data_IF_640964251138
#
_entry.id   IF_640964251138
#
_cell.length_a   1.000
_cell.length_b   1.000
_cell.length_c   1.000
_cell.angle_alpha   90.00
_cell.angle_beta   90.00
_cell.angle_gamma   90.00
#
_symmetry.space_group_name_H-M   'P 1'
#
loop_
_entity.id
_entity.type
_entity.pdbx_description
1 polymer ?
#
# COMPACT_ATOMS: atom_id res chain seq x y z
N UNK A 1 -75.15 -48.45 -19.06
CA UNK A 1 -75.02 -47.83 -20.56
C UNK A 1 -75.17 -46.37 -20.38
N UNK A 2 -76.14 -45.47 -20.36
CA UNK A 2 -75.63 -44.09 -20.82
C UNK A 2 -75.15 -43.12 -19.70
N UNK A 3 -75.87 -44.02 -18.60
CA UNK A 3 -75.23 -43.19 -17.21
C UNK A 3 -73.60 -43.60 -17.30
N UNK A 4 -73.45 -44.91 -17.31
CA UNK A 4 -71.84 -44.72 -17.25
C UNK A 4 -70.89 -44.10 -18.13
N UNK A 5 -71.51 -44.19 -19.15
CA UNK A 5 -71.24 -43.56 -20.36
C UNK A 5 -70.70 -41.62 -19.89
N UNK A 6 -71.72 -41.17 -19.85
CA UNK A 6 -71.59 -39.82 -18.91
C UNK A 6 -70.54 -39.60 -18.01
N UNK A 7 -70.26 -40.81 -16.68
CA UNK A 7 -69.50 -40.88 -15.69
C UNK A 7 -68.18 -40.93 -16.00
N UNK A 8 -67.69 -41.90 -17.09
CA UNK A 8 -66.41 -42.20 -17.66
C UNK A 8 -66.19 -40.53 -18.07
N UNK A 9 -67.14 -39.91 -19.11
CA UNK A 9 -66.60 -38.35 -19.82
C UNK A 9 -66.49 -37.35 -18.64
N UNK A 10 -67.51 -37.11 -17.26
CA UNK A 10 -67.31 -36.38 -16.21
C UNK A 10 -65.84 -36.65 -15.96
N UNK A 11 -65.13 -37.72 -15.34
CA UNK A 11 -63.98 -38.36 -15.16
C UNK A 11 -62.63 -37.82 -15.64
N UNK A 12 -63.15 -38.04 -17.44
CA UNK A 12 -62.34 -37.64 -18.23
C UNK A 12 -62.17 -36.05 -17.92
N UNK A 13 -62.90 -35.38 -18.16
CA UNK A 13 -62.99 -33.70 -18.07
C UNK A 13 -62.53 -32.96 -16.82
N UNK A 14 -62.63 -33.80 -15.45
CA UNK A 14 -62.19 -33.35 -14.18
C UNK A 14 -60.62 -33.82 -14.33
N UNK A 15 -59.98 -34.56 -14.34
CA UNK A 15 -58.52 -34.84 -15.48
C UNK A 15 -58.19 -33.98 -15.66
N UNK A 16 -58.64 -33.68 -17.29
CA UNK A 16 -57.98 -32.69 -18.08
C UNK A 16 -58.13 -31.06 -17.46
N UNK A 17 -59.27 -31.13 -16.41
CA UNK A 17 -59.19 -29.47 -15.80
C UNK A 17 -58.18 -29.49 -14.59
N UNK A 18 -57.90 -30.57 -13.92
CA UNK A 18 -57.03 -30.72 -13.20
C UNK A 18 -55.53 -30.63 -13.44
N UNK A 19 -54.73 -31.02 -14.43
CA UNK A 19 -53.77 -30.92 -15.55
C UNK A 19 -53.74 -29.62 -16.04
N UNK A 20 -54.45 -28.71 -16.46
CA UNK A 20 -54.87 -27.58 -16.91
C UNK A 20 -54.53 -26.76 -16.16
N UNK A 21 -55.25 -26.69 -14.77
CA UNK A 21 -54.89 -26.12 -13.68
C UNK A 21 -53.65 -26.42 -13.23
N UNK A 22 -52.94 -26.93 -13.18
CA UNK A 22 -51.77 -27.23 -12.60
C UNK A 22 -50.46 -26.41 -13.52
N UNK A 23 -50.80 -26.87 -14.97
CA UNK A 23 -50.33 -26.11 -15.87
C UNK A 23 -50.28 -24.92 -15.75
N UNK A 24 -51.28 -24.60 -15.57
CA UNK A 24 -51.49 -22.72 -15.00
C UNK A 24 -50.70 -22.64 -14.06
N UNK A 25 -50.71 -22.82 -13.31
CA UNK A 25 -49.98 -22.61 -11.72
C UNK A 25 -48.62 -22.40 -11.88
N UNK A 26 -48.36 -23.72 -12.97
CA UNK A 26 -46.50 -23.42 -13.16
C UNK A 26 -46.40 -22.36 -13.92
N UNK A 27 -46.88 -21.63 -14.64
CA UNK A 27 -46.96 -20.68 -16.07
C UNK A 27 -46.85 -19.49 -14.84
N UNK A 28 -47.74 -19.27 -14.02
CA UNK A 28 -48.23 -17.90 -13.32
C UNK A 28 -46.41 -17.46 -12.32
N UNK A 29 -46.20 -19.25 -12.28
CA UNK A 29 -45.14 -19.26 -11.37
C UNK A 29 -43.62 -18.52 -11.69
N UNK A 30 -43.56 -18.93 -13.47
CA UNK A 30 -42.66 -18.56 -14.53
C UNK A 30 -42.48 -17.41 -14.60
N UNK A 31 -43.98 -16.92 -14.72
CA UNK A 31 -44.10 -15.24 -15.37
C UNK A 31 -43.60 -14.35 -14.02
N UNK A 32 -44.02 -14.82 -12.93
CA UNK A 32 -43.59 -14.37 -11.47
C UNK A 32 -41.80 -14.22 -11.47
N UNK A 33 -41.25 -15.31 -11.15
CA UNK A 33 -39.92 -15.13 -11.29
C UNK A 33 -39.64 -14.56 -12.59
N UNK A 34 -39.70 -14.57 -14.02
CA UNK A 34 -39.39 -13.74 -14.88
C UNK A 34 -39.52 -12.58 -14.60
N UNK A 35 -40.37 -11.87 -13.97
CA UNK A 35 -40.45 -10.04 -14.01
C UNK A 35 -39.82 -10.35 -12.70
N UNK A 36 -39.45 -10.91 -11.82
CA UNK A 36 -38.26 -10.67 -10.72
C UNK A 36 -36.88 -10.61 -11.43
N UNK A 37 -36.80 -11.10 -12.43
CA UNK A 37 -35.67 -11.54 -13.43
C UNK A 37 -35.07 -9.82 -13.66
N UNK A 38 -36.42 -9.56 -14.59
CA UNK A 38 -36.04 -8.13 -15.50
C UNK A 38 -35.95 -7.28 -14.20
N UNK A 39 -35.98 -7.29 -13.30
CA UNK A 39 -36.33 -5.95 -11.91
C UNK A 39 -34.82 -6.00 -12.02
N UNK A 40 -34.42 -7.21 -11.75
CA UNK A 40 -33.13 -7.57 -11.10
C UNK A 40 -31.90 -6.89 -12.33
N UNK A 41 -32.21 -7.21 -13.44
CA UNK A 41 -31.68 -7.09 -14.77
C UNK A 41 -31.30 -5.34 -15.00
N UNK A 42 -32.77 -4.85 -14.96
CA UNK A 42 -32.67 -3.11 -14.62
C UNK A 42 -31.99 -2.61 -13.25
N UNK A 43 -31.60 -3.23 -12.27
CA UNK A 43 -30.80 -2.67 -11.59
C UNK A 43 -29.39 -2.99 -11.79
N UNK A 44 -29.17 -4.15 -11.93
CA UNK A 44 -27.33 -4.42 -12.72
C UNK A 44 -26.82 -3.56 -13.73
N UNK A 45 -27.91 -3.55 -14.85
CA UNK A 45 -27.70 -2.29 -16.05
C UNK A 45 -26.92 -0.88 -14.89
N UNK A 46 -27.91 -0.32 -14.57
CA UNK A 46 -27.67 0.81 -13.68
C UNK A 46 -26.39 0.82 -12.88
N UNK A 47 -25.77 -0.05 -11.92
CA UNK A 47 -25.02 -0.40 -10.93
C UNK A 47 -23.76 -0.53 -12.69
N UNK A 48 -23.57 -0.84 -13.61
CA UNK A 48 -22.74 -1.19 -14.46
C UNK A 48 -22.14 0.61 -15.04
N UNK A 49 -23.74 0.82 -15.31
CA UNK A 49 -23.26 2.46 -15.79
C UNK A 49 -22.74 3.29 -14.77
N UNK A 50 -23.18 3.14 -13.64
CA UNK A 50 -22.21 4.24 -12.73
C UNK A 50 -21.48 3.49 -12.55
N UNK A 51 -20.74 2.67 -12.08
CA UNK A 51 -19.09 1.86 -11.83
C UNK A 51 -18.24 2.35 -13.05
N UNK A 52 -19.06 2.23 -14.19
CA UNK A 52 -17.82 2.68 -15.69
C UNK A 52 -18.28 4.47 -16.05
N UNK A 53 -19.05 5.06 -15.39
CA UNK A 53 -18.76 6.56 -14.99
C UNK A 53 -17.31 6.83 -13.83
N UNK A 54 -17.26 6.17 -12.57
CA UNK A 54 -16.65 6.11 -11.49
C UNK A 54 -15.15 5.44 -11.98
N UNK A 55 -14.91 4.82 -13.14
CA UNK A 55 -13.91 3.80 -13.89
C UNK A 55 -13.45 4.92 -14.57
N UNK A 56 -14.46 6.07 -15.47
CA UNK A 56 -13.62 7.08 -16.30
C UNK A 56 -13.14 8.49 -15.82
N UNK A 57 -14.00 8.96 -14.61
CA UNK A 57 -13.40 9.52 -13.73
C UNK A 57 -12.23 9.53 -12.66
N UNK A 58 -11.76 8.26 -12.25
CA UNK A 58 -10.50 7.53 -11.82
C UNK A 58 -9.58 7.42 -13.12
N UNK A 59 -9.52 6.99 -14.32
CA UNK A 59 -8.71 7.42 -15.25
C UNK A 59 -8.80 8.22 -15.57
N UNK A 60 -9.37 9.41 -15.77
CA UNK A 60 -9.20 11.11 -15.88
C UNK A 60 -7.99 11.75 -14.70
N UNK A 61 -8.35 10.87 -13.30
CA UNK A 61 -7.76 11.35 -11.93
C UNK A 61 -6.31 10.90 -12.33
N UNK A 62 -5.97 9.35 -13.48
CA UNK A 62 -4.84 8.54 -13.03
C UNK A 62 -4.03 9.22 -14.47
N UNK A 63 -4.54 10.18 -15.18
CA UNK A 63 -3.80 10.57 -16.44
C UNK A 63 -2.26 10.85 -15.78
N UNK A 64 -0.83 10.66 -16.51
CA UNK A 64 -0.24 11.55 -16.08
C UNK A 64 -0.11 13.03 -16.62
N UNK A 65 0.84 13.60 -15.25
CA UNK A 65 0.92 15.21 -15.79
C UNK A 65 2.40 15.31 -16.99
N UNK A 66 1.57 16.65 -17.76
CA UNK A 66 3.09 16.24 -18.68
C UNK A 66 4.43 16.74 -18.25
N UNK A 67 5.02 16.85 -17.07
CA UNK A 67 6.26 16.79 -16.20
C UNK A 67 6.09 15.97 -15.26
N UNK A 68 5.70 14.97 -15.47
CA UNK A 68 6.01 13.71 -14.68
C UNK A 68 7.11 12.82 -14.66
N UNK A 69 8.02 12.29 -14.25
CA UNK A 69 9.56 11.78 -14.29
C UNK A 69 8.72 10.51 -14.82
N UNK A 70 9.96 10.10 -15.53
CA UNK A 70 9.99 8.50 -16.16
C UNK A 70 10.00 7.47 -14.68
N UNK A 71 10.46 7.92 -13.85
CA UNK A 71 11.08 7.41 -12.61
C UNK A 71 9.58 6.97 -12.01
N UNK A 72 8.38 7.96 -12.59
CA UNK A 72 7.34 7.93 -11.53
C UNK A 72 6.22 7.30 -12.30
N UNK A 73 6.51 6.99 -13.43
CA UNK A 73 5.62 5.75 -14.69
C UNK A 73 5.58 4.60 -13.95
N UNK A 74 3.93 4.14 -13.89
CA UNK A 74 3.69 2.82 -13.79
C UNK A 74 3.25 2.87 -12.61
N UNK A 75 3.89 3.58 -11.09
CA UNK A 75 3.58 3.65 -9.96
C UNK A 75 2.14 3.40 -10.12
N UNK A 76 1.59 2.92 -9.83
CA UNK A 76 -0.13 2.46 -9.30
C UNK A 76 -0.55 2.84 -7.57
N UNK A 77 0.55 2.47 -7.11
CA UNK A 77 -0.05 2.83 -5.14
C UNK A 77 1.21 3.72 -4.82
N UNK A 78 0.32 4.25 -3.51
CA UNK A 78 1.18 4.82 -2.64
C UNK A 78 2.43 4.65 -2.04
N UNK A 79 2.58 2.88 -1.74
CA UNK A 79 3.80 2.29 -1.22
C UNK A 79 4.36 2.11 -2.55
N UNK A 80 4.23 2.38 -3.55
CA UNK A 80 5.59 2.11 -4.48
C UNK A 80 5.99 3.97 -5.38
N UNK A 81 5.41 4.48 -4.86
CA UNK A 81 5.63 5.57 -4.62
C UNK A 81 6.93 6.25 -3.78
N UNK A 82 6.46 5.69 -2.25
CA UNK A 82 7.35 6.15 -0.97
C UNK A 82 8.28 5.36 -1.13
N UNK A 83 8.41 4.35 -2.00
CA UNK A 83 9.35 3.28 -1.90
C UNK A 83 10.43 3.73 -2.79
N UNK A 84 10.01 4.26 -4.38
CA UNK A 84 11.00 5.03 -5.11
C UNK A 84 11.47 6.22 -4.47
N UNK A 85 10.60 7.28 -3.55
CA UNK A 85 11.39 8.13 -3.09
C UNK A 85 12.28 8.22 -2.08
N UNK A 86 12.23 7.00 -1.77
CA UNK A 86 13.56 6.57 -0.57
C UNK A 86 14.70 6.41 -1.35
N UNK A 87 14.50 5.57 -2.47
CA UNK A 87 16.00 5.23 -3.36
C UNK A 87 16.46 6.55 -3.89
N UNK A 88 15.70 7.33 -4.39
CA UNK A 88 16.15 8.63 -4.86
C UNK A 88 16.59 9.41 -4.10
N UNK A 89 15.89 9.51 -2.68
CA UNK A 89 16.41 10.60 -1.52
C UNK A 89 17.89 9.94 -1.07
N UNK A 90 18.23 8.23 -1.07
CA UNK A 90 19.58 7.99 -1.11
C UNK A 90 20.39 8.14 -1.86
N UNK A 91 20.17 7.95 -3.17
CA UNK A 91 20.84 8.70 -4.62
C UNK A 91 21.64 9.61 -4.62
N UNK A 92 20.68 10.54 -3.94
CA UNK A 92 21.06 12.17 -3.77
C UNK A 92 22.21 12.69 -2.97
N UNK A 93 21.91 11.86 -1.80
CA UNK A 93 22.51 11.82 -0.40
C UNK A 93 23.65 11.07 -0.79
N UNK A 94 24.32 9.79 -1.08
CA UNK A 94 25.12 9.52 -1.89
C UNK A 94 26.00 10.47 -2.79
N UNK A 95 25.06 10.92 -3.71
CA UNK A 95 26.01 11.34 -5.06
C UNK A 95 25.87 13.02 -4.41
N UNK A 96 25.67 13.80 -3.36
CA UNK A 96 26.05 15.07 -2.36
C UNK A 96 27.56 14.35 -2.01
N UNK A 97 27.27 13.35 -1.50
CA UNK A 97 28.48 12.68 -0.35
C UNK A 97 29.80 12.92 -1.32
N UNK A 98 29.60 11.92 -2.51
CA UNK A 98 30.56 11.83 -3.72
C UNK A 98 30.97 13.13 -4.13
N UNK A 99 30.41 14.19 -4.65
CA UNK A 99 30.55 15.08 -4.96
C UNK A 99 31.63 16.00 -4.03
N UNK A 100 30.92 16.24 -2.74
CA UNK A 100 32.08 17.02 -1.70
C UNK A 100 33.48 15.78 -1.60
N UNK A 101 33.91 14.73 -1.31
CA UNK A 101 34.32 13.94 -1.30
C UNK A 101 35.84 14.19 -2.31
N UNK A 102 35.26 14.43 -3.59
CA UNK A 102 36.10 14.29 -4.51
C UNK A 102 36.41 15.73 -4.93
N UNK A 103 35.64 16.83 -4.70
CA UNK A 103 36.07 18.22 -4.20
C UNK A 103 37.31 18.84 -3.21
N UNK A 104 37.27 18.01 -2.33
CA UNK A 104 37.99 17.41 -1.43
C UNK A 104 39.61 17.48 -1.52
N UNK A 105 39.50 15.97 -2.40
CA UNK A 105 40.80 15.18 -2.94
C UNK A 105 41.18 16.38 -3.85
N UNK A 106 40.28 17.01 -4.96
CA UNK A 106 40.78 18.04 -5.60
C UNK A 106 41.51 19.13 -5.17
N UNK A 107 41.42 19.48 -4.07
CA UNK A 107 41.55 20.88 -3.32
C UNK A 107 43.03 20.60 -3.06
N UNK A 108 43.20 18.82 -2.49
CA UNK A 108 44.34 18.56 -1.81
C UNK A 108 45.38 18.63 -2.65
N UNK A 109 45.54 17.95 -4.30
CA UNK A 109 46.18 17.79 -5.49
C UNK A 109 46.40 19.55 -5.81
N UNK A 110 45.56 20.35 -6.29
CA UNK A 110 45.63 21.82 -6.22
C UNK A 110 46.42 22.53 -4.98
N UNK A 111 46.31 22.07 -4.02
CA UNK A 111 47.25 22.99 -3.00
C UNK A 111 47.82 21.58 -2.16
N UNK A 112 48.97 21.32 -2.66
CA UNK A 112 49.71 20.38 -2.01
C UNK A 112 51.10 20.75 -0.98
N UNK A 113 51.11 22.40 -1.19
CA UNK A 113 51.58 22.52 0.46
C UNK A 113 50.56 23.29 1.56
N UNK A 114 49.31 22.98 1.20
CA UNK A 114 48.26 23.52 2.71
C UNK A 114 47.67 22.12 2.61
N UNK A 115 47.64 22.44 4.32
CA UNK A 115 47.03 20.86 4.71
C UNK A 115 45.35 21.24 4.76
N UNK A 116 44.83 20.63 4.42
CA UNK A 116 43.21 21.21 4.82
C UNK A 116 42.39 19.92 5.40
N UNK A 117 42.03 20.75 6.94
CA UNK A 117 41.76 20.31 7.95
C UNK A 117 40.27 19.89 7.55
N UNK A 118 39.47 18.76 7.49
CA UNK A 118 38.05 18.56 7.18
C UNK A 118 37.25 17.98 8.22
N UNK A 119 37.65 18.08 9.98
CA UNK A 119 37.20 17.86 10.86
C UNK A 119 36.26 18.65 11.04
N UNK A 120 35.08 18.27 11.41
CA UNK A 120 34.04 18.88 11.97
C UNK A 120 32.83 19.61 10.70
N UNK A 121 33.40 20.06 9.51
CA UNK A 121 32.58 20.18 8.17
C UNK A 121 31.18 19.35 8.18
N UNK A 122 30.20 20.04 8.25
CA UNK A 122 29.33 19.55 7.95
C UNK A 122 28.24 20.50 6.72
N UNK A 123 27.34 19.63 6.11
CA UNK A 123 26.33 20.34 5.25
C UNK A 123 25.42 20.67 5.92
N UNK A 124 25.26 20.95 6.89
CA UNK A 124 24.30 21.62 8.22
C UNK A 124 24.92 23.30 8.69
N UNK A 125 26.21 23.16 8.31
CA UNK A 125 26.96 24.33 9.52
C UNK A 125 27.41 25.51 7.82
N UNK A 126 27.95 26.68 8.43
CA UNK A 126 28.52 27.38 7.84
C UNK A 126 29.75 27.79 8.32
N UNK A 127 30.73 29.01 6.98
CA UNK A 127 31.63 29.96 7.78
C UNK A 127 30.47 31.34 8.15
N UNK A 128 30.76 31.72 9.30
CA UNK A 128 30.23 33.10 9.48
C UNK A 128 31.95 33.75 10.39
N UNK A 129 31.92 34.91 9.66
CA UNK A 129 33.41 35.79 10.38
C UNK A 129 34.32 34.99 10.99
N UNK A 130 34.95 33.22 9.84
CA UNK A 130 35.85 32.63 9.72
C UNK A 130 35.64 31.51 10.90
N UNK A 131 34.58 31.09 11.47
CA UNK A 131 33.87 30.28 12.20
C UNK A 131 33.01 29.49 11.63
N UNK A 132 33.06 28.21 11.72
CA UNK A 132 32.27 27.00 11.24
C UNK A 132 31.10 26.92 12.47
N UNK A 133 29.81 27.87 12.24
CA UNK A 133 28.66 27.56 13.23
C UNK A 133 27.60 26.65 12.58
N UNK A 134 26.46 26.96 13.37
CA UNK A 134 25.08 26.29 12.88
C UNK A 134 23.91 27.12 12.54
N UNK A 135 23.56 27.32 11.68
CA UNK A 135 23.10 28.64 11.64
C UNK A 135 21.67 28.53 12.23
N UNK A 136 21.15 29.90 12.40
CA UNK A 136 19.87 29.81 13.33
C UNK A 136 18.66 29.13 12.59
N UNK A 137 18.73 29.03 11.70
CA UNK A 137 17.46 28.72 10.87
C UNK A 137 17.51 27.33 11.19
N UNK A 138 18.83 26.50 10.81
CA UNK A 138 18.80 25.06 11.02
C UNK A 138 19.15 24.41 12.55
N UNK A 139 19.44 25.38 13.61
CA UNK A 139 19.14 25.15 15.10
C UNK A 139 18.56 24.11 15.57
N UNK A 140 16.93 24.44 15.17
CA UNK A 140 16.05 23.61 15.79
C UNK A 140 15.67 21.92 15.04
N UNK A 141 15.97 21.79 13.69
CA UNK A 141 16.58 20.91 12.80
C UNK A 141 17.64 20.27 13.50
N UNK A 142 18.87 20.68 14.13
CA UNK A 142 20.01 20.04 14.49
C UNK A 142 19.59 19.29 15.84
N UNK A 143 18.90 20.11 17.03
CA UNK A 143 18.20 19.79 18.25
C UNK A 143 17.65 18.25 17.74
N UNK A 144 16.41 18.42 17.25
CA UNK A 144 15.78 17.20 16.56
C UNK A 144 16.59 15.57 15.74
N UNK A 145 17.55 16.38 15.11
CA UNK A 145 18.22 15.35 14.69
C UNK A 145 19.19 14.44 16.14
N UNK A 146 19.35 15.53 16.55
CA UNK A 146 20.52 15.02 17.99
C UNK A 146 19.74 14.04 18.90
N UNK A 147 18.40 14.35 19.09
CA UNK A 147 17.27 14.21 20.08
C UNK A 147 17.06 12.49 19.30
N UNK A 148 16.70 12.33 17.81
CA UNK A 148 16.14 11.43 17.16
C UNK A 148 17.23 9.97 17.59
N UNK A 149 18.47 10.51 17.09
CA UNK A 149 19.61 9.90 17.09
C UNK A 149 20.02 9.50 18.38
N UNK A 150 19.69 10.12 19.21
CA UNK A 150 19.97 9.35 20.69
C UNK A 150 18.77 8.71 21.00
N UNK A 151 17.46 8.63 20.33
CA UNK A 151 16.66 7.95 20.66
C UNK A 151 16.91 6.29 20.11
N UNK A 152 17.69 6.51 18.66
CA UNK A 152 17.70 5.48 17.86
C UNK A 152 18.77 4.45 18.41
N UNK A 153 19.55 5.32 19.03
CA UNK A 153 20.56 4.77 19.56
C UNK A 153 20.27 3.49 21.02
N UNK A 154 19.25 4.28 22.02
CA UNK A 154 18.70 3.85 22.57
C UNK A 154 17.61 2.52 22.53
N UNK A 155 17.13 2.71 21.61
CA UNK A 155 16.27 1.81 21.28
C UNK A 155 16.88 0.46 20.13
N UNK A 156 18.05 0.76 19.69
CA UNK A 156 18.39 -0.51 19.15
C UNK A 156 19.63 -1.06 20.83
N UNK A 157 20.46 -0.48 21.12
CA UNK A 157 20.66 -0.86 23.05
C UNK A 157 19.39 -1.54 23.64
N UNK A 158 18.27 -1.17 23.56
CA UNK A 158 17.19 -1.80 24.59
C UNK A 158 17.35 -3.34 23.69
N UNK A 159 16.93 -3.42 22.35
CA UNK A 159 16.87 -4.42 21.44
C UNK A 159 17.98 -5.00 21.62
N UNK A 160 19.11 -4.98 21.47
CA UNK A 160 20.46 -5.67 21.60
C UNK A 160 20.60 -5.81 23.43
N UNK A 161 20.10 -5.72 24.05
CA UNK A 161 20.00 -6.05 25.47
C UNK A 161 19.33 -7.05 25.94
N UNK A 162 17.95 -7.14 25.13
CA UNK A 162 16.67 -7.79 25.22
C UNK A 162 17.29 -9.19 24.37
N UNK A 163 18.23 -9.22 23.29
CA UNK A 163 18.51 -10.55 22.46
C UNK A 163 19.62 -10.99 23.53
N UNK A 164 20.52 -10.44 23.86
CA UNK A 164 21.63 -10.87 24.93
C UNK A 164 20.81 -11.36 25.87
N UNK A 165 20.22 -11.26 26.91
CA UNK A 165 19.72 -11.90 27.59
C UNK A 165 18.86 -13.35 27.45
N UNK A 166 17.95 -13.21 26.56
CA UNK A 166 17.34 -14.23 26.14
C UNK A 166 17.98 -15.31 25.59
N UNK A 167 19.57 -14.57 24.97
CA UNK A 167 20.32 -15.86 24.73
C UNK A 167 20.80 -16.33 25.96
N UNK A 168 21.08 -15.71 27.28
CA UNK A 168 21.43 -16.13 28.56
C UNK A 168 20.83 -16.89 29.51
N UNK A 169 19.75 -16.57 29.44
CA UNK A 169 18.07 -17.26 29.83
C UNK A 169 18.47 -18.94 29.04
N UNK A 170 18.03 -18.98 27.78
CA UNK A 170 18.44 -19.77 27.04
C UNK A 170 19.45 -20.89 27.53
N UNK A 171 20.65 -20.52 27.61
CA UNK A 171 21.76 -21.01 28.10
C UNK A 171 21.98 -21.77 29.49
N UNK A 172 21.28 -21.01 30.26
CA UNK A 172 21.25 -21.72 31.68
C UNK A 172 19.92 -22.45 32.13
N UNK A 173 18.66 -22.40 31.11
CA UNK A 173 17.30 -23.24 31.39
C UNK A 173 18.39 -24.55 30.63
N UNK A 174 18.99 -24.82 29.30
CA UNK A 174 19.81 -26.04 29.14
C UNK A 174 20.83 -26.50 30.40
N UNK A 175 21.63 -25.81 30.65
CA UNK A 175 22.86 -26.20 31.86
C UNK A 175 22.03 -27.16 32.67
N UNK A 176 20.69 -26.55 33.48
CA UNK A 176 19.63 -26.76 34.57
C UNK A 176 19.08 -28.38 34.01
N UNK A 177 19.23 -28.21 32.42
CA UNK A 177 18.53 -29.89 31.64
C UNK A 177 19.07 -30.87 32.00
N UNK A 178 20.57 -30.71 32.11
CA UNK A 178 22.05 -31.57 31.86
C UNK A 178 22.26 -31.98 33.03
N UNK A 179 21.92 -31.63 34.30
CA UNK A 179 22.33 -31.90 35.64
C UNK A 179 21.50 -32.91 36.31
N UNK A 180 20.84 -33.51 35.80
CA UNK A 180 19.78 -34.53 36.52
C UNK A 180 20.19 -36.10 36.25
#
# INVERSE_FOLDING_TARGET
>A
AKNEKLRAEVTKVENAFSDYREKHEIRVGLVTELGQKTTKIARLTEDMKKLREELGALQLSMTPVEDEPEAAHGLSTRAELVKKIRVLGQDVLDGVKFGFDNIVDQLKVLNPKVELNTEGLSMLKRVENGQVVIPTEYAKWWRRKKKMSKRMARTRARATAKMVSNLFYSQNVGLRAITI
#
